data_IF_372862889931
#
_entry.id   IF_372862889931
#
_cell.length_a   1.000
_cell.length_b   1.000
_cell.length_c   1.000
_cell.angle_alpha   90.00
_cell.angle_beta   90.00
_cell.angle_gamma   90.00
#
_symmetry.space_group_name_H-M   'P 1'
#
loop_
_entity.id
_entity.type
_entity.pdbx_description
1 polymer ?
#
# COMPACT_ATOMS: atom_id res chain seq x y z
N UNK A 1 11.66 12.38 -14.48
CA UNK A 1 10.07 13.15 -13.27
C UNK A 1 10.26 11.86 -11.89
N UNK A 2 10.03 12.48 -10.69
CA UNK A 2 10.53 11.41 -9.29
C UNK A 2 10.29 10.69 -9.31
N UNK A 3 10.19 9.61 -9.01
CA UNK A 3 9.15 8.83 -8.01
C UNK A 3 8.86 9.77 -7.06
N UNK A 4 7.16 9.59 -6.52
CA UNK A 4 6.58 10.22 -5.62
C UNK A 4 7.08 9.23 -4.15
N UNK A 5 8.56 8.72 -4.13
CA UNK A 5 8.48 7.39 -3.13
C UNK A 5 9.19 8.46 -1.85
N UNK A 6 8.26 8.37 -1.07
CA UNK A 6 8.46 8.45 0.51
C UNK A 6 9.37 7.25 0.66
N UNK A 7 11.20 7.10 0.99
CA UNK A 7 11.83 5.94 1.61
C UNK A 7 10.89 5.22 2.17
N UNK A 8 11.19 4.32 2.34
CA UNK A 8 10.99 3.20 3.39
C UNK A 8 11.73 3.75 4.71
N UNK A 9 11.18 3.85 5.79
CA UNK A 9 11.53 4.26 7.35
C UNK A 9 11.13 3.49 8.66
N UNK A 10 11.75 3.31 9.76
CA UNK A 10 11.67 2.85 10.48
C UNK A 10 10.19 3.11 11.21
N UNK A 11 9.02 4.17 10.99
CA UNK A 11 7.41 4.47 10.99
C UNK A 11 7.33 3.67 9.61
N UNK A 12 7.57 3.24 8.91
CA UNK A 12 6.77 2.67 8.35
C UNK A 12 6.29 1.25 8.11
N UNK A 13 4.56 0.85 8.53
CA UNK A 13 4.14 -0.26 8.61
C UNK A 13 4.35 -1.25 7.92
N UNK A 14 5.30 -2.32 8.36
CA UNK A 14 5.98 -3.76 7.88
C UNK A 14 4.65 -4.32 6.70
N UNK A 15 3.20 -4.30 7.03
CA UNK A 15 2.12 -4.46 6.39
C UNK A 15 2.49 -3.60 5.07
N UNK A 16 2.89 -2.76 4.78
CA UNK A 16 2.67 -1.87 3.39
C UNK A 16 3.99 -2.20 3.05
N UNK A 17 5.14 -2.36 3.48
CA UNK A 17 6.21 -3.18 3.13
C UNK A 17 6.16 -3.89 2.21
N UNK A 18 4.94 -4.83 3.25
CA UNK A 18 4.99 -6.47 2.48
C UNK A 18 3.95 -6.50 0.89
N UNK A 19 3.25 -5.53 0.90
CA UNK A 19 2.18 -5.22 0.26
C UNK A 19 2.85 -4.55 -1.17
N UNK A 20 3.61 -3.46 -0.75
CA UNK A 20 4.13 -2.95 -1.72
C UNK A 20 5.44 -3.83 -2.47
N UNK A 21 6.65 -4.48 -1.83
CA UNK A 21 7.20 -5.71 -1.78
C UNK A 21 6.95 -6.91 -0.84
N UNK A 22 6.56 -7.62 -1.75
CA UNK A 22 5.79 -8.90 -1.46
C UNK A 22 7.40 -9.94 -1.67
N UNK A 23 8.70 -9.85 -1.85
CA UNK A 23 10.23 -10.10 -1.82
C UNK A 23 10.51 -9.55 -0.48
N UNK A 24 10.38 -8.56 0.04
CA UNK A 24 10.36 -8.07 1.58
C UNK A 24 10.63 -9.23 2.21
N UNK A 25 9.45 -10.03 2.57
CA UNK A 25 9.28 -11.29 3.22
C UNK A 25 10.64 -12.01 3.67
N UNK A 26 11.25 -12.28 2.47
CA UNK A 26 12.92 -13.09 2.50
C UNK A 26 13.68 -12.46 3.51
N UNK A 27 13.72 -10.98 2.83
CA UNK A 27 14.96 -9.97 3.75
C UNK A 27 14.47 -9.91 4.65
N UNK A 28 12.83 -9.35 5.20
CA UNK A 28 12.93 -9.34 6.61
C UNK A 28 13.79 -10.23 7.29
N UNK A 29 13.26 -11.76 6.97
CA UNK A 29 13.20 -12.82 7.73
C UNK A 29 15.18 -13.02 8.02
N UNK A 30 16.18 -12.81 6.86
CA UNK A 30 17.41 -11.89 7.13
C UNK A 30 18.01 -11.53 8.29
N UNK A 31 16.96 -10.25 8.42
CA UNK A 31 17.63 -9.75 9.08
C UNK A 31 16.96 -9.97 11.11
N UNK A 32 16.41 -10.80 10.92
CA UNK A 32 15.90 -12.13 11.90
C UNK A 32 14.22 -11.37 12.26
N UNK A 33 13.71 -11.07 11.60
CA UNK A 33 12.00 -10.50 11.26
C UNK A 33 11.27 -12.00 10.72
N UNK A 34 11.20 -13.14 11.35
CA UNK A 34 10.50 -14.04 10.69
C UNK A 34 9.15 -14.57 10.58
N UNK A 35 8.76 -13.36 11.54
CA UNK A 35 7.25 -13.29 11.97
C UNK A 35 6.58 -12.47 11.09
N UNK A 36 7.30 -11.61 9.93
CA UNK A 36 6.66 -10.55 9.40
C UNK A 36 5.01 -11.33 8.42
N UNK A 37 5.18 -12.48 8.27
CA UNK A 37 3.68 -12.93 7.60
C UNK A 37 3.04 -13.23 8.99
N UNK A 38 3.15 -13.26 10.01
CA UNK A 38 2.27 -13.65 10.89
C UNK A 38 1.49 -12.72 11.20
N UNK A 39 0.04 -12.95 12.23
CA UNK A 39 -0.76 -11.91 12.35
C UNK A 39 -0.65 -10.96 13.41
N UNK A 40 0.61 -11.40 14.16
CA UNK A 40 0.89 -10.23 15.26
C UNK A 40 1.50 -9.27 14.62
N UNK A 41 2.09 -9.24 13.44
CA UNK A 41 3.33 -8.43 13.30
C UNK A 41 2.56 -7.46 12.25
N UNK A 42 1.77 -7.31 11.85
CA UNK A 42 0.35 -6.70 10.96
C UNK A 42 0.50 -5.60 10.68
N UNK A 43 0.39 -5.44 12.21
CA UNK A 43 0.13 -3.62 12.43
C UNK A 43 1.19 -3.00 13.54
N UNK A 44 2.61 -3.69 13.53
CA UNK A 44 3.49 -2.90 13.93
C UNK A 44 4.11 -2.03 13.02
N UNK A 45 5.19 -1.05 12.84
CA UNK A 45 6.04 -0.55 12.31
C UNK A 45 7.79 -1.12 12.31
N UNK A 46 7.98 -0.72 11.27
CA UNK A 46 9.64 -1.55 10.91
C UNK A 46 10.45 -0.84 12.25
N UNK A 47 10.40 -0.01 12.67
CA UNK A 47 11.24 -0.28 13.94
C UNK A 47 10.76 -0.30 15.14
N UNK A 48 9.29 -0.54 15.69
CA UNK A 48 8.88 -1.45 16.58
C UNK A 48 9.55 -3.20 16.17
N UNK A 49 8.99 -3.62 15.18
CA UNK A 49 9.55 -4.64 14.92
C UNK A 49 10.64 -5.06 15.07
N UNK A 50 11.73 -4.22 14.58
CA UNK A 50 13.48 -4.51 15.06
C UNK A 50 13.72 -4.13 16.54
N UNK A 51 12.96 -3.40 17.03
CA UNK A 51 13.19 -3.20 18.74
C UNK A 51 12.65 -4.75 19.44
N UNK A 52 11.42 -4.57 19.13
CA UNK A 52 10.87 -6.12 19.70
C UNK A 52 11.44 -7.59 19.40
N UNK A 53 12.29 -7.48 18.61
CA UNK A 53 13.24 -8.40 17.97
C UNK A 53 15.14 -7.87 18.79
N UNK A 54 15.02 -7.13 19.04
CA UNK A 54 16.56 -6.71 20.08
C UNK A 54 17.69 -6.62 18.89
N UNK A 55 16.65 -6.19 17.78
CA UNK A 55 17.70 -5.82 16.36
C UNK A 55 18.23 -4.95 16.59
N UNK A 56 20.09 -4.40 16.48
CA UNK A 56 20.59 -3.86 16.53
C UNK A 56 20.32 -2.34 15.61
N UNK A 57 20.12 -0.72 15.95
CA UNK A 57 20.38 -0.05 15.36
C UNK A 57 21.09 0.32 14.14
N UNK A 58 22.36 -0.60 14.05
CA UNK A 58 23.11 -0.43 12.97
C UNK A 58 22.44 -1.72 11.54
N UNK A 59 22.03 -2.54 12.11
CA UNK A 59 21.45 -3.77 11.18
C UNK A 59 19.78 -3.38 10.77
N UNK A 60 19.37 -2.18 11.19
CA UNK A 60 18.18 -1.78 10.97
C UNK A 60 18.20 -0.84 9.41
N UNK A 61 19.48 0.06 10.16
CA UNK A 61 19.88 1.03 9.15
C UNK A 61 20.10 0.26 7.72
N UNK A 62 20.75 -0.81 7.81
CA UNK A 62 21.32 -1.83 6.70
C UNK A 62 20.13 -2.44 6.09
N UNK A 63 18.77 -3.30 7.18
CA UNK A 63 17.79 -3.82 6.51
C UNK A 63 16.73 -2.67 6.00
N UNK A 64 17.04 -0.90 6.06
CA UNK A 64 16.26 0.02 5.44
C UNK A 64 16.94 0.24 4.06
N UNK A 65 18.35 0.29 4.06
CA UNK A 65 19.26 0.12 2.65
C UNK A 65 19.15 -0.17 2.19
N UNK A 66 18.64 -1.73 2.20
CA UNK A 66 18.26 -2.92 1.23
C UNK A 66 16.81 -3.03 0.62
N UNK A 67 15.85 -2.60 2.10
CA UNK A 67 14.71 -2.21 1.51
C UNK A 67 14.28 -1.26 0.27
N UNK A 68 15.24 -0.14 0.84
CA UNK A 68 15.12 1.13 -0.47
C UNK A 68 15.30 0.88 -2.04
N UNK A 69 16.98 -0.22 -1.62
CA UNK A 69 17.50 -0.49 -3.17
C UNK A 69 16.44 -1.08 -3.85
N UNK A 70 15.77 -2.14 -3.28
CA UNK A 70 14.41 -2.99 -3.74
C UNK A 70 13.06 -2.32 -4.43
N UNK A 71 13.01 -1.05 -3.38
CA UNK A 71 11.90 -0.28 -3.89
C UNK A 71 12.48 0.48 -5.04
N UNK A 72 13.67 0.82 -5.19
CA UNK A 72 13.91 1.49 -6.48
C UNK A 72 13.84 0.64 -7.63
N UNK A 73 13.72 -0.15 -7.64
CA UNK A 73 13.86 -1.61 -8.67
C UNK A 73 12.19 -1.60 -9.67
N UNK A 74 11.62 -1.02 -8.56
CA UNK A 74 9.72 -1.17 -9.08
C UNK A 74 9.68 -0.39 -10.11
N UNK A 75 8.46 -0.50 -10.88
CA UNK A 75 7.93 -0.07 -11.97
C UNK A 75 7.34 1.31 -11.47
N UNK A 76 7.40 1.89 -11.86
CA UNK A 76 6.88 3.96 -11.40
C UNK A 76 5.19 3.53 -12.11
N UNK A 77 4.48 3.70 -10.95
CA UNK A 77 3.11 3.84 -11.20
C UNK A 77 2.73 6.15 -11.34
N UNK A 78 1.90 6.11 -11.61
CA UNK A 78 0.79 7.55 -12.02
C UNK A 78 0.44 7.76 -10.35
N UNK A 79 0.88 9.24 -9.63
CA UNK A 79 0.51 9.40 -8.54
C UNK A 79 -0.66 9.64 -8.12
N UNK A 80 -1.77 9.26 -8.77
CA UNK A 80 -3.03 9.49 -8.89
C UNK A 80 -4.26 8.55 -8.66
N UNK A 81 -5.19 8.86 -7.69
CA UNK A 81 -6.17 7.98 -7.60
C UNK A 81 -7.33 8.69 -8.41
N UNK A 82 -8.28 8.20 -8.93
CA UNK A 82 -9.43 8.64 -9.65
C UNK A 82 -10.52 8.12 -8.93
N UNK A 83 -11.70 9.00 -8.71
CA UNK A 83 -12.61 8.90 -7.63
C UNK A 83 -14.50 8.87 -8.48
N UNK A 84 -15.43 8.00 -9.07
CA UNK A 84 -16.21 7.98 -9.70
C UNK A 84 -17.30 8.70 -8.83
N UNK A 85 -18.09 9.46 -9.39
CA UNK A 85 -18.98 10.42 -8.72
C UNK A 85 -19.88 9.21 -7.89
N UNK A 86 -20.30 7.95 -8.27
CA UNK A 86 -21.06 7.31 -7.42
C UNK A 86 -20.45 6.56 -6.07
N UNK A 87 -19.13 6.38 -6.22
CA UNK A 87 -18.02 5.96 -5.24
C UNK A 87 -18.30 7.03 -4.28
N UNK A 88 -17.73 8.83 -4.76
CA UNK A 88 -17.67 9.85 -3.81
C UNK A 88 -19.16 9.82 -3.13
N UNK A 89 -20.06 9.85 -3.54
CA UNK A 89 -21.49 9.85 -3.23
C UNK A 89 -22.09 8.75 -2.17
N UNK A 90 -21.03 7.35 -2.34
CA UNK A 90 -21.86 6.71 -1.44
C UNK A 90 -20.78 6.53 -0.43
N UNK A 91 -19.82 7.47 -0.78
CA UNK A 91 -18.54 7.24 1.13
C UNK A 91 -19.37 8.12 1.65
N UNK A 92 -19.89 9.98 1.29
CA UNK A 92 -20.71 10.67 1.39
C UNK A 92 -21.71 9.99 2.72
N UNK A 93 -22.70 9.06 2.10
CA UNK A 93 -23.69 8.80 2.67
C UNK A 93 -23.04 7.98 4.35
N UNK A 94 -21.63 6.87 3.88
CA UNK A 94 -21.03 5.93 4.80
C UNK A 94 -20.57 7.20 6.49
N UNK A 95 -19.89 8.35 5.72
CA UNK A 95 -19.10 8.47 6.58
C UNK A 95 -20.00 9.90 7.31
N UNK A 96 -21.06 10.24 6.88
CA UNK A 96 -22.09 10.89 7.28
C UNK A 96 -22.93 10.22 8.38
N UNK A 97 -23.08 8.79 8.17
CA UNK A 97 -23.90 7.63 9.48
C UNK A 97 -22.32 7.80 10.91
N UNK A 98 -21.44 7.80 10.55
CA UNK A 98 -20.22 7.64 11.57
C UNK A 98 -20.37 8.84 11.64
N UNK A 99 -20.69 10.01 11.83
CA UNK A 99 -20.50 10.92 12.02
C UNK A 99 -19.14 11.88 12.34
N UNK A 100 -18.32 11.25 11.33
CA UNK A 100 -16.77 11.78 11.39
C UNK A 100 -16.31 12.72 10.17
N UNK A 101 -15.41 13.18 9.88
CA UNK A 101 -14.78 13.62 8.91
C UNK A 101 -15.09 12.90 7.65
N UNK A 102 -15.81 13.33 6.45
CA UNK A 102 -15.32 12.42 5.47
C UNK A 102 -14.06 12.10 4.47
N UNK A 103 -13.47 11.29 5.29
CA UNK A 103 -11.79 11.35 5.18
C UNK A 103 -11.91 9.43 5.25
N UNK A 104 -11.46 9.03 4.14
CA UNK A 104 -11.41 7.60 4.15
C UNK A 104 -10.05 7.40 3.63
N UNK A 105 -8.98 6.53 4.52
CA UNK A 105 -7.56 5.70 3.63
C UNK A 105 -8.01 4.54 2.96
N UNK A 106 -6.52 4.76 2.07
CA UNK A 106 -6.56 3.60 1.33
C UNK A 106 -5.55 2.92 2.48
N UNK A 107 -5.93 1.19 2.63
CA UNK A 107 -4.96 0.63 3.47
C UNK A 107 -4.29 -0.70 3.68
N UNK A 108 -3.88 -1.61 3.57
CA UNK A 108 -3.93 -2.85 3.54
C UNK A 108 -3.87 -3.56 4.81
N UNK A 109 -5.24 -4.33 5.16
CA UNK A 109 -6.00 -4.98 6.27
C UNK A 109 -5.33 -6.12 6.53
N UNK A 110 -5.53 -6.74 7.68
CA UNK A 110 -5.06 -8.18 8.49
C UNK A 110 -5.06 -9.27 7.35
N UNK A 111 -5.72 -8.95 6.47
CA UNK A 111 -5.72 -10.26 5.34
C UNK A 111 -4.61 -9.83 3.93
N UNK A 112 -3.76 -8.97 4.36
CA UNK A 112 -3.27 -8.42 3.33
C UNK A 112 -3.83 -8.19 1.71
N UNK A 113 -5.04 -7.40 1.90
CA UNK A 113 -5.79 -6.63 1.37
C UNK A 113 -5.85 -5.87 1.05
N UNK A 114 -6.23 -4.79 -0.22
CA UNK A 114 -6.54 -3.73 -0.52
C UNK A 114 -7.88 -3.21 -0.10
N UNK A 115 -7.75 -2.30 1.00
CA UNK A 115 -9.25 -1.71 1.79
C UNK A 115 -9.23 -0.30 2.24
N UNK A 116 -10.72 -0.25 2.26
CA UNK A 116 -11.32 1.41 2.30
C UNK A 116 -11.42 1.04 3.51
N UNK A 117 -10.83 2.19 4.76
CA UNK A 117 -11.66 2.58 6.19
C UNK A 117 -11.72 4.09 6.14
N UNK A 118 -12.86 4.47 7.23
CA UNK A 118 -12.72 5.44 7.82
C UNK A 118 -11.85 5.72 8.84
N UNK A 119 -10.85 7.26 8.19
CA UNK A 119 -9.66 7.28 9.25
C UNK A 119 -10.41 8.59 9.98
N UNK A 120 -10.05 8.86 11.26
CA UNK A 120 -10.39 9.82 12.32
C UNK A 120 -9.23 10.96 12.16
N UNK A 121 -8.20 10.55 11.85
CA UNK A 121 -7.20 11.89 11.55
C UNK A 121 -6.76 11.64 9.84
N UNK A 122 -6.01 12.66 9.80
CA UNK A 122 -5.22 12.68 8.43
C UNK A 122 -3.80 12.83 8.98
N UNK A 123 -2.89 12.03 8.33
CA UNK A 123 -1.25 11.82 8.58
C UNK A 123 -0.81 12.62 7.91
N UNK A 124 0.15 13.62 9.01
CA UNK A 124 0.45 14.65 7.84
C UNK A 124 1.55 14.58 6.50
N UNK A 125 2.00 12.99 6.11
CA UNK A 125 2.73 12.66 5.20
C UNK A 125 1.83 12.17 3.66
N UNK A 126 0.54 11.86 4.79
CA UNK A 126 -0.45 11.29 2.94
C UNK A 126 -0.33 12.06 1.97
N UNK A 127 -0.87 11.62 1.24
CA UNK A 127 -1.87 12.98 0.18
C UNK A 127 -3.16 12.38 0.14
N UNK A 128 -3.42 13.70 -0.18
CA UNK A 128 -5.35 13.42 -0.60
C UNK A 128 -5.83 13.16 -1.98
N UNK A 129 -6.94 12.86 -1.79
CA UNK A 129 -7.08 12.59 -3.13
C UNK A 129 -9.18 12.79 -2.99
N UNK A 130 -9.62 13.82 -3.81
CA UNK A 130 -11.01 14.17 -4.26
C UNK A 130 -11.48 14.27 -5.13
N UNK A 131 -12.85 14.45 -5.43
CA UNK A 131 -13.19 14.51 -6.42
C UNK A 131 -14.65 16.13 -6.44
N UNK A 132 -14.10 16.98 -7.19
CA UNK A 132 -14.33 18.37 -7.20
C UNK A 132 -15.67 18.19 -6.94
N UNK A 133 -16.65 17.54 -7.43
CA UNK A 133 -18.25 17.78 -7.58
C UNK A 133 -18.88 17.25 -6.28
N UNK A 134 -17.79 16.83 -5.82
CA UNK A 134 -18.50 16.21 -4.04
C UNK A 134 -16.46 16.18 -3.39
N UNK A 135 -16.64 17.74 -2.93
CA UNK A 135 -15.16 18.38 -2.35
C UNK A 135 -15.15 17.49 -0.99
N UNK A 136 -16.21 17.14 -0.29
CA UNK A 136 -16.38 17.14 1.31
C UNK A 136 -15.45 15.48 1.41
N UNK A 137 -15.79 14.73 0.43
CA UNK A 137 -15.39 13.34 0.87
C UNK A 137 -13.70 13.83 -0.02
N UNK A 138 -12.65 12.98 0.96
CA UNK A 138 -11.13 12.91 1.08
C UNK A 138 -10.85 11.72 0.87
N UNK A 139 -9.78 11.46 0.13
CA UNK A 139 -9.47 10.00 0.02
C UNK A 139 -8.13 10.00 0.47
N UNK A 140 -7.01 9.56 1.70
CA UNK A 140 -5.77 9.39 2.05
C UNK A 140 -5.26 8.29 1.52
N UNK A 141 -3.78 8.38 1.58
CA UNK A 141 -3.01 7.16 0.90
C UNK A 141 -1.55 7.67 1.22
N UNK A 142 -0.72 6.68 2.08
CA UNK A 142 0.34 7.07 2.19
C UNK A 142 1.17 6.65 0.90
N UNK A 143 2.64 7.51 0.94
CA UNK A 143 3.02 7.69 -0.24
C UNK A 143 3.72 6.81 -0.85
N UNK A 144 4.26 5.12 0.44
CA UNK A 144 4.47 3.86 0.37
C UNK A 144 3.34 3.34 -0.81
N UNK A 145 2.28 3.41 -0.18
CA UNK A 145 0.86 2.63 -0.31
C UNK A 145 0.36 3.19 -2.13
N UNK A 146 0.74 4.45 -2.27
CA UNK A 146 0.62 5.04 -3.80
C UNK A 146 1.66 4.56 -4.72
N UNK A 147 2.38 4.34 -4.28
CA UNK A 147 3.41 3.31 -5.47
C UNK A 147 3.05 2.37 -6.12
N UNK A 148 2.09 1.47 -5.20
CA UNK A 148 1.32 0.39 -5.38
C UNK A 148 -0.05 0.39 -5.97
N UNK A 149 -0.38 1.37 -5.66
CA UNK A 149 -1.67 1.38 -5.93
C UNK A 149 -2.06 2.51 -6.87
N UNK A 150 -1.17 3.63 -7.70
CA UNK A 150 -0.89 4.45 -8.10
C UNK A 150 -2.10 4.37 -9.47
N UNK A 151 -2.36 5.37 -10.18
CA UNK A 151 -3.54 4.74 -11.22
C UNK A 151 -4.76 4.44 -10.60
N UNK A 152 -4.93 4.09 -9.72
CA UNK A 152 -5.93 3.09 -9.12
C UNK A 152 -7.21 4.04 -9.39
N UNK A 153 -8.43 3.36 -9.40
CA UNK A 153 -10.33 4.19 -9.35
C UNK A 153 -10.74 3.61 -8.60
N UNK A 154 -11.44 4.60 -7.79
CA UNK A 154 -12.63 4.11 -6.94
C UNK A 154 -13.98 4.40 -7.24
N UNK A 155 -14.54 2.82 -7.41
CA UNK A 155 -15.98 2.81 -8.10
C UNK A 155 -16.71 2.26 -7.57
N UNK A 156 -18.09 2.16 -7.87
CA UNK A 156 -18.98 0.87 -7.31
C UNK A 156 -19.08 -0.33 -8.28
N UNK A 157 -18.96 -1.17 -8.15
CA UNK A 157 -19.51 -2.26 -8.89
C UNK A 157 -20.69 -3.57 -7.87
N UNK A 158 -21.53 -3.98 -8.34
CA UNK A 158 -22.66 -4.54 -7.76
C UNK A 158 -23.42 -3.89 -6.54
N UNK A 159 -23.04 -2.82 -6.27
CA UNK A 159 -23.65 -1.96 -4.90
C UNK A 159 -22.29 -1.81 -3.72
N UNK A 160 -21.11 -2.31 -4.21
CA UNK A 160 -19.74 -2.54 -3.23
C UNK A 160 -18.89 -1.57 -3.57
N UNK A 161 -18.52 -0.96 -2.99
CA UNK A 161 -17.17 0.26 -3.27
C UNK A 161 -16.41 -1.02 -3.66
N UNK A 162 -14.87 -0.59 -4.51
CA UNK A 162 -13.96 -1.25 -5.17
C UNK A 162 -12.48 -0.46 -5.48
N UNK A 163 -11.72 -0.71 -5.17
CA UNK A 163 -10.83 -0.17 -5.68
C UNK A 163 -9.86 -0.89 -6.52
N UNK A 164 -10.04 -0.57 -7.93
CA UNK A 164 -9.83 -1.35 -9.50
C UNK A 164 -8.61 -0.23 -9.61
N UNK A 165 -7.66 -1.37 -9.10
CA UNK A 165 -5.86 -1.18 -9.98
C UNK A 165 -6.02 -1.08 -11.52
N UNK A 166 -5.05 -0.37 -11.94
CA UNK A 166 -4.73 -0.05 -13.42
C UNK A 166 -4.10 -1.79 -13.82
N UNK A 167 -4.52 -2.27 -14.84
CA UNK A 167 -3.85 -3.30 -15.34
C UNK A 167 -2.23 -3.27 -15.87
N UNK A 168 -1.99 -3.69 -14.96
CA UNK A 168 -0.13 -3.77 -15.73
C UNK A 168 0.10 -4.78 -16.48
N UNK A 169 -0.04 -4.19 -17.55
CA UNK A 169 0.12 -4.99 -19.12
C UNK A 169 2.14 -5.53 -18.82
N UNK A 170 2.19 -6.57 -17.89
CA UNK A 170 3.54 -6.72 -17.24
C UNK A 170 4.29 -7.82 -18.78
N UNK A 171 3.81 -8.02 -19.82
CA UNK A 171 4.39 -9.17 -20.90
C UNK A 171 3.19 -8.48 -22.11
N UNK A 172 3.40 -7.62 -22.57
CA UNK A 172 3.47 -7.32 -24.16
C UNK A 172 4.67 -8.27 -24.83
N UNK A 173 5.39 -8.45 -24.76
CA UNK A 173 6.72 -9.72 -25.37
C UNK A 173 6.96 -10.76 -24.34
N UNK A 174 6.86 -11.86 -24.88
CA UNK A 174 6.42 -13.01 -24.43
C UNK A 174 8.09 -13.77 -23.97
N UNK A 175 9.33 -13.04 -24.51
CA UNK A 175 10.48 -13.68 -24.15
C UNK A 175 11.90 -13.31 -23.37
N UNK A 176 11.19 -12.19 -22.25
CA UNK A 176 11.97 -11.61 -21.29
C UNK A 176 11.80 -11.73 -20.35
N UNK A 177 10.57 -11.25 -19.45
CA UNK A 177 10.21 -10.81 -17.92
C UNK A 177 10.24 -11.95 -17.60
N UNK A 178 11.49 -12.16 -16.65
CA UNK A 178 11.49 -13.35 -15.50
C UNK A 178 10.24 -13.39 -14.06
N UNK A 179 9.66 -12.10 -14.17
CA UNK A 179 8.84 -12.28 -13.39
C UNK A 179 7.02 -12.52 -13.93
N UNK A 180 7.38 -13.16 -14.88
CA UNK A 180 6.14 -13.81 -15.14
C UNK A 180 6.27 -15.36 -15.45
N UNK A 181 7.78 -15.77 -14.93
CA UNK A 181 7.73 -17.47 -15.06
C UNK A 181 7.55 -17.72 -14.00
N UNK A 182 7.82 -17.47 -12.82
CA UNK A 182 7.55 -18.58 -12.01
C UNK A 182 6.10 -18.13 -10.87
N UNK A 183 5.32 -17.35 -11.74
CA UNK A 183 3.39 -17.91 -11.57
C UNK A 183 3.08 -18.51 -12.31
N UNK A 184 3.75 -19.64 -13.12
CA UNK A 184 2.99 -20.68 -14.01
C UNK A 184 2.96 -22.21 -13.18
N UNK A 185 3.60 -22.22 -12.33
CA UNK A 185 4.07 -23.34 -11.79
C UNK A 185 3.57 -24.03 -11.00
N UNK A 186 2.26 -23.83 -10.31
CA UNK A 186 1.65 -24.43 -9.27
C UNK A 186 0.02 -24.69 -9.78
N UNK A 187 0.18 -25.66 -10.68
CA UNK A 187 -1.68 -25.99 -10.79
C UNK A 187 -0.60 -28.10 -10.76
N UNK A 188 -0.72 -28.35 -9.77
CA UNK A 188 -0.43 -29.88 -9.81
C UNK A 188 -1.96 -29.90 -8.40
#
# INVERSE_FOLDING_TARGET
>A
MGKYASPISRSTPIREILAVLPDAATLLARYGIHCASCTFNVSETLGEGMEQHAISHENTEDLMTDLNLLYQELPSRPPNISISKEAALLLKKITAASGSPSLCAIIIDENQQLALEVAAIHPADHLVFFREDVPDVHIIVSPLLLSHVGGAQLLVKNGRLTIDLPQVTCCQTPTTCNSCRDRGKNKI
#
